data_IF_039314391002
#
_entry.id   IF_039314391002
#
_cell.length_a   1.000
_cell.length_b   1.000
_cell.length_c   1.000
_cell.angle_alpha   90.00
_cell.angle_beta   90.00
_cell.angle_gamma   90.00
#
_symmetry.space_group_name_H-M   'P 1'
#
loop_
_entity.id
_entity.type
_entity.pdbx_description
1 polymer ?
#
# COMPACT_ATOMS: atom_id res chain seq x y z
N UNK A 1 56.34 4.55 15.08
CA UNK A 1 55.59 5.45 14.01
C UNK A 1 54.45 4.88 14.23
N UNK A 2 53.73 4.98 15.27
CA UNK A 2 52.00 4.51 15.24
C UNK A 2 50.90 5.22 14.54
N UNK A 3 50.51 4.19 13.64
CA UNK A 3 49.31 4.66 13.18
C UNK A 3 48.19 4.17 14.26
N UNK A 4 46.96 5.41 14.63
CA UNK A 4 45.84 4.81 15.00
C UNK A 4 44.51 3.76 14.22
N UNK A 5 44.45 3.22 16.05
CA UNK A 5 43.14 2.30 15.99
C UNK A 5 42.23 2.62 14.58
N UNK A 6 41.85 1.49 13.70
CA UNK A 6 40.64 1.60 12.93
C UNK A 6 39.54 1.72 13.91
N UNK A 7 39.15 2.76 13.55
CA UNK A 7 37.50 3.10 14.20
C UNK A 7 36.32 1.82 13.30
N UNK A 8 36.19 0.54 13.52
CA UNK A 8 35.23 0.31 13.53
C UNK A 8 33.97 0.62 13.59
N UNK A 9 33.36 1.56 12.17
CA UNK A 9 32.14 2.08 12.10
C UNK A 9 31.21 1.08 12.72
N UNK A 10 30.93 1.49 13.69
CA UNK A 10 29.67 0.91 14.39
C UNK A 10 28.05 1.33 13.60
N UNK A 11 28.42 0.66 12.36
CA UNK A 11 26.72 1.05 12.23
C UNK A 11 25.86 -0.37 13.02
N UNK A 12 25.24 0.00 13.88
CA UNK A 12 24.38 -0.49 15.02
C UNK A 12 23.51 0.73 14.73
N UNK A 13 22.35 1.24 14.38
CA UNK A 13 21.06 1.80 14.38
C UNK A 13 20.01 1.08 13.25
N UNK A 14 20.09 0.14 12.57
CA UNK A 14 18.19 -0.70 12.26
C UNK A 14 17.86 -0.78 13.61
N UNK A 15 17.13 -0.07 14.41
CA UNK A 15 16.37 -0.71 15.47
C UNK A 15 15.24 -1.27 14.56
N UNK A 16 15.45 -3.01 14.55
CA UNK A 16 13.72 -3.78 13.81
C UNK A 16 13.17 -3.47 14.70
N UNK A 17 12.57 -2.71 14.64
CA UNK A 17 11.11 -2.17 15.31
C UNK A 17 10.37 -4.08 15.22
N UNK A 18 10.55 -4.64 16.26
CA UNK A 18 9.48 -6.26 16.21
C UNK A 18 7.94 -5.36 16.86
N UNK A 19 7.10 -5.23 15.81
CA UNK A 19 6.11 -5.02 15.29
C UNK A 19 5.77 -4.75 14.11
N UNK A 20 4.89 -5.45 13.51
CA UNK A 20 3.65 -5.40 12.43
C UNK A 20 3.66 -6.64 11.96
N UNK A 21 3.16 -7.74 13.10
CA UNK A 21 3.05 -8.86 12.50
C UNK A 21 1.37 -9.21 12.16
N UNK A 22 0.75 -8.56 12.02
CA UNK A 22 -0.75 -8.47 11.83
C UNK A 22 -1.92 -7.42 11.17
N UNK A 23 -0.77 -6.65 10.54
CA UNK A 23 -0.70 -5.35 9.63
C UNK A 23 -0.63 -3.77 9.83
N UNK A 24 -0.05 -3.43 8.60
CA UNK A 24 0.51 -2.02 8.54
C UNK A 24 -0.12 -1.26 8.11
N UNK A 25 -0.16 -0.16 9.64
CA UNK A 25 -0.78 1.09 9.48
C UNK A 25 -0.01 1.36 8.42
N UNK A 26 -0.70 1.74 6.93
CA UNK A 26 0.03 2.35 5.98
C UNK A 26 0.67 3.54 6.54
N UNK A 27 -0.52 4.68 6.97
CA UNK A 27 0.25 5.74 7.29
C UNK A 27 1.20 6.06 7.58
N UNK A 28 1.31 5.10 9.24
CA UNK A 28 2.81 4.93 9.84
C UNK A 28 3.73 4.84 9.11
N UNK A 29 3.57 3.19 8.67
CA UNK A 29 4.54 2.63 7.19
C UNK A 29 5.31 3.95 6.28
N UNK A 30 4.44 4.66 5.56
CA UNK A 30 4.35 5.80 5.14
C UNK A 30 5.40 7.06 5.66
N UNK A 31 5.58 7.33 6.86
CA UNK A 31 6.10 8.75 7.61
C UNK A 31 6.94 7.73 8.30
N UNK A 32 7.30 6.58 8.02
CA UNK A 32 8.51 5.98 8.52
C UNK A 32 9.52 6.10 7.47
N UNK A 33 9.29 5.51 6.69
CA UNK A 33 9.71 5.75 4.87
C UNK A 33 9.77 7.08 4.37
N UNK A 34 9.42 8.09 4.94
CA UNK A 34 9.84 9.44 4.56
C UNK A 34 11.09 9.75 5.18
N UNK A 35 10.81 9.91 6.98
CA UNK A 35 11.99 9.85 7.76
C UNK A 35 13.36 9.29 7.52
N UNK A 36 12.96 7.84 6.80
CA UNK A 36 14.50 6.85 6.82
C UNK A 36 14.95 7.75 5.11
N UNK A 37 14.05 8.30 3.84
CA UNK A 37 14.44 8.81 2.88
C UNK A 37 15.30 10.20 3.54
N UNK A 38 14.64 10.84 4.04
CA UNK A 38 14.96 12.11 4.72
C UNK A 38 16.84 12.16 5.27
N UNK A 39 16.84 11.30 6.47
CA UNK A 39 17.78 10.72 7.35
C UNK A 39 18.82 10.22 5.76
N UNK A 40 18.63 9.99 5.07
CA UNK A 40 19.62 9.14 4.12
C UNK A 40 20.49 10.30 3.25
N UNK A 41 19.26 11.29 2.92
CA UNK A 41 19.62 12.00 2.37
C UNK A 41 20.61 12.82 2.86
N UNK A 42 20.35 13.38 4.38
CA UNK A 42 21.31 14.07 5.35
C UNK A 42 22.56 13.66 5.49
N UNK A 43 22.67 11.83 5.20
CA UNK A 43 23.69 11.48 5.28
C UNK A 43 24.58 11.52 3.84
N UNK A 44 24.29 12.19 2.69
CA UNK A 44 24.89 12.39 1.38
C UNK A 44 24.48 10.79 0.72
N UNK A 45 23.46 10.15 0.89
CA UNK A 45 23.26 9.22 0.06
C UNK A 45 22.52 9.57 -1.32
N UNK A 46 23.11 8.74 -2.45
CA UNK A 46 22.76 8.93 -3.71
C UNK A 46 21.62 9.68 -3.61
N UNK A 47 20.57 10.66 -4.28
CA UNK A 47 19.49 10.59 -4.48
C UNK A 47 18.46 9.74 -5.53
N UNK A 48 19.14 9.26 -6.42
CA UNK A 48 18.59 8.47 -7.60
C UNK A 48 18.19 7.00 -7.12
N UNK A 49 18.96 6.40 -6.64
CA UNK A 49 18.96 4.96 -5.60
C UNK A 49 17.65 5.18 -4.20
N UNK A 50 17.49 6.49 -3.76
CA UNK A 50 16.63 6.36 -3.01
C UNK A 50 14.87 6.53 -4.11
N UNK A 51 15.10 7.15 -4.72
CA UNK A 51 13.71 6.99 -5.60
C UNK A 51 13.60 6.02 -6.23
N UNK A 52 14.79 5.19 -6.74
CA UNK A 52 14.56 3.98 -7.41
C UNK A 52 13.81 2.71 -6.45
N UNK A 53 14.29 3.00 -5.09
CA UNK A 53 13.83 2.25 -3.86
C UNK A 53 12.02 2.98 -3.68
N UNK A 54 11.99 4.00 -3.61
CA UNK A 54 10.42 4.57 -3.49
C UNK A 54 9.73 3.99 -4.23
N UNK A 55 10.13 4.00 -6.15
CA UNK A 55 9.36 3.83 -6.48
C UNK A 55 8.82 2.58 -6.40
N UNK A 56 9.55 1.52 -6.27
CA UNK A 56 9.36 -0.12 -6.54
C UNK A 56 8.51 -0.08 -5.37
N UNK A 57 8.24 0.38 -3.66
CA UNK A 57 7.68 0.69 -2.97
C UNK A 57 6.16 1.31 -3.79
N UNK A 58 5.54 1.89 -4.29
CA UNK A 58 5.01 2.94 -4.67
C UNK A 58 4.13 1.80 -6.18
N UNK A 59 4.94 0.84 -6.80
CA UNK A 59 4.51 -0.12 -7.86
C UNK A 59 3.43 -1.45 -6.87
N UNK A 60 4.29 -1.84 -6.13
CA UNK A 60 3.50 -2.67 -4.74
C UNK A 60 2.27 -2.12 -4.59
N UNK A 61 2.42 -0.87 -4.17
CA UNK A 61 0.96 -0.22 -3.82
C UNK A 61 -0.19 -0.13 -5.08
N UNK A 62 0.26 0.25 -5.90
CA UNK A 62 -0.59 -0.34 -7.14
C UNK A 62 -0.59 -1.40 -7.63
N UNK A 63 0.05 -2.61 -7.11
CA UNK A 63 -0.14 -3.45 -7.97
C UNK A 63 -1.80 -4.41 -6.45
N UNK A 64 -1.66 -3.54 -5.24
CA UNK A 64 -2.67 -4.08 -4.23
C UNK A 64 -3.47 -3.53 -4.90
N UNK A 65 -4.03 -2.04 -5.40
CA UNK A 65 -5.21 -1.42 -6.26
C UNK A 65 -5.59 -2.36 -7.30
N UNK A 66 -4.79 -2.88 -8.35
CA UNK A 66 -5.06 -3.85 -9.21
C UNK A 66 -6.01 -5.02 -8.85
N UNK A 67 -5.52 -5.95 -7.85
CA UNK A 67 -5.71 -6.63 -6.89
C UNK A 67 -7.47 -6.30 -6.57
N UNK A 68 -7.59 -5.17 -5.81
CA UNK A 68 -8.75 -4.92 -5.42
C UNK A 68 -9.83 -4.61 -6.03
N UNK A 69 -8.97 -4.04 -7.86
CA UNK A 69 -10.18 -3.75 -8.46
C UNK A 69 -10.57 -4.91 -9.13
N UNK A 70 -9.73 -5.68 -9.68
CA UNK A 70 -10.10 -7.80 -9.92
C UNK A 70 -11.03 -7.92 -9.12
N UNK A 71 -11.17 -8.10 -8.00
CA UNK A 71 -11.91 -8.86 -6.95
C UNK A 71 -12.99 -7.79 -6.68
N UNK A 72 -13.26 -6.32 -6.33
CA UNK A 72 -14.72 -5.77 -6.79
C UNK A 72 -15.27 -6.03 -8.00
N UNK A 73 -14.67 -6.72 -9.11
CA UNK A 73 -15.22 -6.24 -10.33
C UNK A 73 -15.82 -7.96 -10.53
N UNK A 74 -14.92 -8.70 -10.12
CA UNK A 74 -15.95 -10.22 -9.76
C UNK A 74 -17.07 -10.62 -8.61
N UNK A 75 -16.73 -9.21 -7.75
CA UNK A 75 -17.67 -9.32 -6.94
C UNK A 75 -18.88 -8.25 -7.02
N UNK A 76 -18.57 -7.43 -7.90
CA UNK A 76 -19.87 -7.09 -8.88
C UNK A 76 -20.59 -8.14 -10.03
N UNK A 77 -20.21 -8.63 -10.22
CA UNK A 77 -20.85 -9.50 -11.60
C UNK A 77 -21.19 -11.01 -10.11
N UNK A 78 -21.06 -11.55 -9.59
CA UNK A 78 -21.52 -12.20 -8.73
C UNK A 78 -23.01 -11.51 -7.51
N UNK A 79 -22.46 -10.16 -7.40
CA UNK A 79 -23.63 -9.49 -6.76
C UNK A 79 -24.96 -9.65 -7.68
N UNK A 80 -24.58 -9.04 -9.07
CA UNK A 80 -25.63 -8.96 -10.03
C UNK A 80 -26.27 -10.70 -10.55
N UNK A 81 -25.66 -11.53 -10.42
CA UNK A 81 -25.83 -12.84 -11.14
C UNK A 81 -26.97 -13.25 -9.21
N UNK A 82 -26.42 -13.31 -8.11
CA UNK A 82 -27.20 -13.19 -6.89
C UNK A 82 -28.63 -12.49 -6.71
N UNK A 83 -28.58 -10.70 -7.60
CA UNK A 83 -30.08 -10.35 -8.28
C UNK A 83 -30.63 -10.72 -8.86
N UNK A 84 -30.20 -11.28 -10.28
CA UNK A 84 -30.76 -12.03 -11.14
C UNK A 84 -31.39 -13.05 -10.56
N UNK A 85 -31.01 -14.32 -9.49
CA UNK A 85 -31.36 -14.94 -9.10
C UNK A 85 -32.81 -14.56 -8.10
N UNK A 86 -32.50 -13.92 -7.15
CA UNK A 86 -33.61 -13.26 -6.50
C UNK A 86 -34.90 -12.94 -6.93
N UNK A 87 -34.49 -12.13 -7.97
CA UNK A 87 -35.36 -11.55 -9.41
C UNK A 87 -36.62 -12.53 -10.28
N UNK A 88 -35.89 -13.68 -10.76
CA UNK A 88 -36.40 -14.50 -11.68
C UNK A 88 -36.44 -15.41 -10.99
N UNK A 89 -36.12 -16.40 -9.89
CA UNK A 89 -36.47 -17.39 -9.73
C UNK A 89 -37.00 -17.22 -7.85
N UNK A 90 -38.46 -17.76 -8.27
CA UNK A 90 -39.23 -16.83 -6.85
C UNK A 90 -38.96 -18.48 -5.68
N UNK A 91 -38.68 -19.57 -6.62
CA UNK A 91 -38.38 -20.33 -5.58
C UNK A 91 -37.57 -21.06 -4.67
N UNK A 92 -36.09 -20.33 -5.10
CA UNK A 92 -34.90 -19.63 -4.44
C UNK A 92 -34.86 -18.40 -3.74
N UNK A 93 -35.62 -17.92 -3.87
CA UNK A 93 -36.04 -16.58 -2.69
C UNK A 93 -35.36 -16.17 -1.57
N UNK A 94 -35.92 -17.14 -0.51
CA UNK A 94 -35.37 -16.51 0.61
C UNK A 94 -33.74 -17.00 1.02
N UNK A 95 -33.21 -18.21 0.13
CA UNK A 95 -31.90 -18.43 0.49
C UNK A 95 -30.31 -17.31 -1.00
N UNK A 96 -31.50 -17.24 -2.02
CA UNK A 96 -30.65 -16.28 -2.80
C UNK A 96 -30.43 -14.58 -2.10
N UNK A 97 -32.13 -14.07 -1.34
CA UNK A 97 -31.48 -12.68 -0.98
C UNK A 97 -30.38 -13.05 0.24
N UNK A 98 -30.63 -13.98 1.36
CA UNK A 98 -29.52 -14.33 2.54
C UNK A 98 -27.82 -13.76 1.66
N UNK A 99 -27.55 -14.42 0.34
CA UNK A 99 -26.54 -14.22 -0.37
C UNK A 99 -26.44 -13.22 -0.63
N UNK A 100 -27.78 -12.61 -1.26
CA UNK A 100 -27.50 -10.88 -2.43
C UNK A 100 -26.91 -9.74 -0.99
N UNK A 101 -27.30 -9.95 0.23
CA UNK A 101 -26.82 -9.32 0.99
C UNK A 101 -26.10 -9.22 1.97
N UNK A 102 -25.36 -10.80 1.46
CA UNK A 102 -24.12 -11.24 2.17
C UNK A 102 -22.79 -10.35 0.86
N UNK A 103 -22.86 -10.19 -0.27
CA UNK A 103 -22.49 -9.86 -1.02
C UNK A 103 -22.36 -8.00 -0.99
N UNK A 104 -23.58 -8.07 -1.09
CA UNK A 104 -23.73 -6.03 -0.68
C UNK A 104 -22.89 -5.91 -0.25
N UNK A 105 -23.23 -6.21 1.79
CA UNK A 105 -21.93 -5.81 2.71
C UNK A 105 -20.38 -6.35 2.32
N UNK A 106 -20.34 -7.11 1.68
CA UNK A 106 -18.96 -7.60 1.17
C UNK A 106 -18.12 -6.32 0.18
N UNK A 107 -19.22 -6.01 -1.06
CA UNK A 107 -19.12 -4.83 -1.98
C UNK A 107 -19.15 -3.84 -1.34
N UNK A 108 -19.31 -2.97 -0.25
CA UNK A 108 -19.74 -2.22 0.41
C UNK A 108 -18.26 -2.24 1.52
N UNK A 109 -17.69 -3.37 1.70
CA UNK A 109 -16.68 -3.42 2.66
C UNK A 109 -15.01 -2.87 1.59
N UNK A 110 -15.34 -3.37 0.60
CA UNK A 110 -14.33 -3.54 -0.73
C UNK A 110 -14.28 -2.16 -1.46
N UNK A 111 -15.77 -1.47 -1.85
CA UNK A 111 -15.19 -0.21 -1.85
C UNK A 111 -14.98 0.87 -1.05
N UNK A 112 -14.98 0.64 0.45
CA UNK A 112 -14.12 1.44 1.43
C UNK A 112 -12.76 1.03 1.30
N UNK A 113 -12.41 -0.03 1.30
CA UNK A 113 -10.74 -0.40 1.00
C UNK A 113 -10.38 0.11 0.41
N UNK A 114 -11.10 0.14 -1.22
CA UNK A 114 -10.37 0.87 -2.20
C UNK A 114 -10.31 2.02 -2.11
N UNK A 115 -11.14 2.76 -1.78
CA UNK A 115 -10.89 4.49 -1.82
C UNK A 115 -9.84 4.79 -0.45
N UNK A 116 -9.60 3.76 0.82
CA UNK A 116 -8.28 3.99 1.64
C UNK A 116 -7.01 3.72 0.92
N UNK A 117 -6.91 2.89 -0.17
CA UNK A 117 -5.62 2.62 -0.71
C UNK A 117 -4.97 4.02 -1.78
N UNK A 118 -6.15 3.93 -2.36
CA UNK A 118 -6.11 4.96 -3.46
C UNK A 118 -5.55 6.56 -2.29
N UNK A 119 -6.41 7.07 -1.55
CA UNK A 119 -5.79 8.02 -1.46
C UNK A 119 -4.48 8.27 -0.67
N UNK A 120 -3.78 7.21 -0.05
CA UNK A 120 -2.58 6.55 0.45
C UNK A 120 -1.60 7.23 -0.74
N UNK A 121 -2.01 5.86 -1.96
CA UNK A 121 -0.82 6.34 -3.17
C UNK A 121 -0.56 7.87 -3.66
N UNK A 122 -2.01 8.77 -3.85
CA UNK A 122 -1.87 9.71 -3.91
C UNK A 122 -1.03 10.54 -2.96
N UNK A 123 -1.06 10.66 -1.93
CA UNK A 123 -0.35 11.30 -1.20
C UNK A 123 1.41 10.51 -1.22
N UNK A 124 1.70 9.81 -2.07
CA UNK A 124 2.84 9.23 -1.96
C UNK A 124 3.66 9.29 -3.33
N UNK A 125 2.68 9.74 -4.50
CA UNK A 125 2.99 10.39 -5.35
C UNK A 125 3.83 11.36 -5.63
N UNK A 126 3.12 12.45 -4.73
CA UNK A 126 3.66 13.53 -4.12
C UNK A 126 5.14 13.85 -3.63
N UNK A 127 5.05 13.04 -2.91
CA UNK A 127 6.55 12.21 -2.11
C UNK A 127 8.06 11.85 -3.42
N UNK A 128 7.31 11.13 -4.46
CA UNK A 128 7.78 10.75 -5.65
C UNK A 128 7.96 11.91 -5.84
N UNK A 129 7.50 13.04 -6.71
CA UNK A 129 7.81 13.69 -7.09
C UNK A 129 8.57 14.83 -6.46
N UNK A 130 8.66 15.47 -5.40
CA UNK A 130 9.54 16.10 -4.62
C UNK A 130 11.03 15.60 -4.79
N UNK A 131 11.09 13.81 -4.63
CA UNK A 131 12.22 13.36 -4.46
C UNK A 131 12.94 13.50 -5.68
N UNK A 132 12.37 13.30 -6.91
CA UNK A 132 12.55 13.01 -8.47
C UNK A 132 13.20 14.72 -8.76
N UNK A 133 12.23 15.72 -8.37
CA UNK A 133 13.00 17.18 -8.32
C UNK A 133 14.29 17.59 -7.70
N UNK A 134 14.34 16.90 -6.86
CA UNK A 134 15.82 16.60 -5.68
C UNK A 134 17.03 15.97 -6.79
N UNK A 135 16.46 14.71 -7.24
CA UNK A 135 17.00 13.79 -8.27
C UNK A 135 17.68 14.36 -9.48
N UNK A 136 16.99 15.63 -10.23
CA UNK A 136 17.35 15.74 -11.61
C UNK A 136 18.35 17.24 -10.79
N UNK A 137 18.04 17.99 -9.46
CA UNK A 137 18.80 19.38 -9.69
C UNK A 137 19.86 19.08 -8.75
N UNK A 138 20.84 18.09 -8.43
CA UNK A 138 21.79 17.42 -7.84
C UNK A 138 22.90 16.65 -8.79
#
# INVERSE_FOLDING_TARGET
MEMPNGEAVNHGTAEHSKKDRYGLNMRRWAARHEADIESRLAQGSDPKSLLDWHVRKLQWLQHERLVHLIVLFITIVLFLVALAFVTLVPSTMPVSLVIYLILLVLLAFYLRHYFFLENTVQHWYRTAEELHERAENS
#
